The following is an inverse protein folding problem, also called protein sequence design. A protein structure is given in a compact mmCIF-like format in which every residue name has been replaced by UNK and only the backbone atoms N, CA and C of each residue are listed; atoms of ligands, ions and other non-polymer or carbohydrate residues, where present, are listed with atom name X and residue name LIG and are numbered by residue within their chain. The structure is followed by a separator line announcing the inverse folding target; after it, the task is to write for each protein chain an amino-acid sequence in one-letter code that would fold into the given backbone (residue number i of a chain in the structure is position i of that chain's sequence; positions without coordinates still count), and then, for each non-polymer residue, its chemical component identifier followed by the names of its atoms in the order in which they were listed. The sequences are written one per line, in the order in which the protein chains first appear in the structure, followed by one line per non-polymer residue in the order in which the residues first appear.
data_IF_529093837618
#
_entry.id   IF_529093837618
#
_cell.length_a   1.000
_cell.length_b   1.000
_cell.length_c   1.000
_cell.angle_alpha   90.00
_cell.angle_beta   90.00
_cell.angle_gamma   90.00
#
_symmetry.space_group_name_H-M   'P 1'
#
loop_
_entity.id
_entity.type
_entity.pdbx_description
1 polymer ?
#
# COMPACT_ATOMS: atom_id res chain seq x y z
N UNK A 1 10.09 24.14 19.14
CA UNK A 1 10.27 23.48 20.53
C UNK A 1 10.03 21.97 19.80
N UNK A 2 10.23 20.67 20.16
CA UNK A 2 10.08 19.53 20.42
C UNK A 2 9.32 19.28 21.46
N UNK A 3 8.11 18.75 20.98
CA UNK A 3 7.03 18.77 21.94
C UNK A 3 6.40 16.51 21.62
N UNK A 4 6.30 16.01 22.73
CA UNK A 4 5.62 14.81 22.84
C UNK A 4 5.17 14.16 21.25
N UNK A 5 4.03 15.08 21.02
CA UNK A 5 2.85 14.94 19.77
C UNK A 5 4.20 15.29 18.50
N UNK A 6 5.11 16.20 18.43
CA UNK A 6 5.74 16.36 17.49
C UNK A 6 6.57 15.60 17.48
N UNK A 7 7.75 14.85 18.20
CA UNK A 7 8.26 13.06 17.98
C UNK A 7 7.82 12.74 17.81
N UNK A 8 6.34 12.24 18.14
CA UNK A 8 5.41 11.15 17.80
C UNK A 8 5.13 11.01 16.27
N UNK A 9 4.48 11.95 15.91
CA UNK A 9 4.31 12.70 14.15
C UNK A 9 5.40 12.38 13.46
N UNK A 10 6.76 12.98 13.74
CA UNK A 10 8.26 12.78 13.06
C UNK A 10 8.47 11.11 13.28
N UNK A 11 7.64 10.31 13.89
CA UNK A 11 8.14 8.76 14.22
C UNK A 11 7.25 7.89 13.40
N UNK A 12 6.08 8.40 13.53
CA UNK A 12 4.78 7.67 12.83
C UNK A 12 5.07 8.21 10.80
N UNK A 13 6.02 8.78 10.87
CA UNK A 13 5.80 9.64 9.28
C UNK A 13 7.41 8.73 9.08
N UNK A 14 8.25 8.44 9.71
CA UNK A 14 9.32 7.54 9.48
C UNK A 14 8.72 6.04 8.88
N UNK A 15 7.84 5.92 9.89
CA UNK A 15 7.04 4.32 10.09
C UNK A 15 7.05 4.16 8.97
N UNK A 16 5.50 5.03 8.44
CA UNK A 16 4.80 4.98 7.05
C UNK A 16 6.02 5.24 5.81
N UNK A 17 7.14 5.72 5.84
CA UNK A 17 8.12 6.27 4.67
C UNK A 17 8.58 4.75 4.47
N UNK A 18 9.25 3.81 5.95
CA UNK A 18 9.58 2.86 5.40
C UNK A 18 9.04 1.23 5.42
N UNK A 19 8.22 1.46 6.27
CA UNK A 19 7.41 0.20 6.18
C UNK A 19 5.94 0.57 5.97
N UNK A 20 5.30 1.36 5.93
CA UNK A 20 3.56 1.97 5.66
C UNK A 20 2.71 0.77 4.64
N UNK A 21 3.60 0.58 3.96
CA UNK A 21 2.88 0.20 2.61
C UNK A 21 2.73 -1.74 3.12
N UNK A 22 3.83 -2.38 3.49
CA UNK A 22 3.61 -3.73 4.55
C UNK A 22 2.66 -3.27 5.38
N UNK A 23 3.11 -2.54 6.67
CA UNK A 23 2.33 -2.56 7.64
C UNK A 23 0.34 -2.29 7.39
N UNK A 24 -0.06 -1.44 5.81
CA UNK A 24 -1.22 -1.23 5.49
C UNK A 24 -1.54 -2.75 4.83
N UNK A 25 -1.36 -3.43 4.64
CA UNK A 25 -1.63 -4.86 4.20
C UNK A 25 -2.12 -5.85 5.33
N UNK A 26 -1.18 -5.32 6.24
CA UNK A 26 -0.93 -6.35 7.54
C UNK A 26 -2.27 -5.58 8.42
N UNK A 27 -2.49 -4.54 8.48
CA UNK A 27 -3.66 -3.80 9.18
C UNK A 27 -4.92 -4.15 8.58
N UNK A 28 -5.11 -3.98 7.28
CA UNK A 28 -6.38 -4.52 6.71
C UNK A 28 -6.50 -6.12 7.14
N UNK A 29 -5.50 -6.42 6.71
CA UNK A 29 -6.06 -8.12 7.17
C UNK A 29 -6.10 -8.76 8.34
N UNK A 30 -5.67 -7.81 9.73
CA UNK A 30 -5.66 -8.04 11.03
C UNK A 30 -6.96 -7.65 11.47
N UNK A 31 -7.50 -6.50 10.39
CA UNK A 31 -9.23 -5.88 10.35
C UNK A 31 -10.25 -6.69 10.47
N UNK A 32 -9.98 -7.63 9.20
CA UNK A 32 -10.58 -8.91 8.56
C UNK A 32 -10.63 -9.75 9.74
N UNK A 33 -9.37 -10.37 10.38
CA UNK A 33 -9.43 -11.22 11.38
C UNK A 33 -10.03 -10.62 12.72
N UNK A 34 -10.14 -10.01 12.91
CA UNK A 34 -10.99 -9.53 14.37
C UNK A 34 -12.74 -9.19 14.72
N UNK A 35 -12.82 -8.61 12.72
CA UNK A 35 -14.22 -8.03 12.06
C UNK A 35 -14.45 -9.77 12.18
N UNK A 36 -13.87 -10.74 11.63
CA UNK A 36 -14.73 -12.30 11.24
C UNK A 36 -14.38 -12.63 12.43
N UNK A 37 -13.62 -12.70 13.43
CA UNK A 37 -13.59 -13.34 14.62
C UNK A 37 -14.76 -12.90 15.45
N UNK A 38 -14.93 -11.30 15.46
CA UNK A 38 -16.11 -10.92 16.48
C UNK A 38 -17.19 -11.82 15.69
N UNK A 39 -17.94 -11.36 13.94
CA UNK A 39 -18.61 -12.30 13.35
C UNK A 39 -19.20 -13.36 13.81
N UNK A 40 -18.18 -14.67 13.78
CA UNK A 40 -18.29 -15.75 14.62
C UNK A 40 -18.83 -16.22 16.18
N UNK A 41 -17.79 -14.88 16.65
CA UNK A 41 -18.26 -14.77 18.36
C UNK A 41 -19.94 -15.02 18.26
N UNK A 42 -20.16 -13.89 17.98
CA UNK A 42 -21.68 -13.51 17.82
C UNK A 42 -22.78 -14.64 17.29
N UNK A 43 -22.53 -15.40 16.02
CA UNK A 43 -23.25 -16.33 15.62
C UNK A 43 -22.59 -17.68 16.41
N UNK A 44 -22.00 -18.09 17.01
CA UNK A 44 -21.26 -18.96 17.82
C UNK A 44 -23.15 -19.73 18.69
N UNK A 45 -23.53 -18.87 19.59
CA UNK A 45 -24.58 -18.86 20.65
C UNK A 45 -26.33 -19.44 19.25
N UNK A 46 -25.92 -19.21 18.32
CA UNK A 46 -27.04 -19.76 17.53
C UNK A 46 -26.87 -21.31 16.78
N UNK A 47 -25.80 -21.69 17.08
CA UNK A 47 -25.40 -22.84 16.38
C UNK A 47 -25.62 -24.19 17.98
N UNK A 48 -25.40 -23.21 19.22
CA UNK A 48 -25.74 -24.14 20.03
C UNK A 48 -27.39 -24.78 20.00
N UNK A 49 -27.39 -26.56 19.71
CA UNK A 49 -28.56 -26.97 19.65
C UNK A 49 -28.76 -28.14 18.62
N UNK A 50 -27.65 -27.44 17.40
CA UNK A 50 -28.14 -27.78 15.85
C UNK A 50 -26.51 -29.04 16.37
N UNK A 51 -25.40 -28.82 16.44
CA UNK A 51 -24.19 -29.37 16.82
C UNK A 51 -24.79 -30.08 18.68
N UNK A 52 -23.91 -31.09 18.59
CA UNK A 52 -23.72 -31.72 19.89
C UNK A 52 -22.30 -31.72 20.47
N UNK A 53 -21.54 -30.52 20.64
CA UNK A 53 -20.18 -30.55 20.96
C UNK A 53 -20.45 -29.48 22.26
N UNK A 54 -19.33 -29.48 23.13
CA UNK A 54 -19.20 -28.64 23.92
C UNK A 54 -19.49 -26.73 23.62
N UNK A 55 -19.99 -25.91 24.27
CA UNK A 55 -20.00 -24.73 24.25
C UNK A 55 -19.11 -24.02 23.76
N UNK A 56 -17.59 -24.55 24.79
CA UNK A 56 -16.51 -23.39 24.57
C UNK A 56 -15.70 -23.57 23.88
N UNK A 57 -15.87 -24.61 23.28
CA UNK A 57 -14.94 -25.64 21.82
C UNK A 57 -15.83 -25.11 21.00
N UNK A 58 -17.45 -24.74 20.85
CA UNK A 58 -18.21 -24.60 19.64
C UNK A 58 -17.79 -22.88 19.69
N UNK A 59 -17.57 -22.23 20.49
CA UNK A 59 -17.27 -20.46 20.11
C UNK A 59 -15.89 -20.54 19.89
N UNK A 60 -15.55 -21.35 20.28
CA UNK A 60 -13.40 -21.37 19.82
C UNK A 60 -13.62 -21.51 18.51
N UNK A 61 -13.87 -22.47 17.82
CA UNK A 61 -13.66 -23.01 16.87
C UNK A 61 -14.98 -22.05 15.93
N UNK A 62 -15.71 -21.42 16.23
CA UNK A 62 -16.70 -20.14 15.02
C UNK A 62 -15.54 -19.10 15.39
N UNK A 63 -15.06 -18.67 16.20
CA UNK A 63 -14.04 -17.47 16.04
C UNK A 63 -13.33 -17.66 15.42
N UNK A 64 -12.34 -18.90 15.55
CA UNK A 64 -11.60 -19.37 14.67
C UNK A 64 -11.56 -19.24 13.22
N UNK A 65 -12.50 -19.78 12.86
CA UNK A 65 -13.75 -20.03 11.48
C UNK A 65 -13.41 -18.46 10.81
N UNK A 66 -14.58 -17.70 11.91
CA UNK A 66 -14.74 -16.45 11.45
C UNK A 66 -13.56 -15.39 11.27
N UNK A 67 -12.59 -15.29 12.06
CA UNK A 67 -11.54 -14.69 12.02
C UNK A 67 -10.52 -15.47 10.55
N UNK A 68 -10.52 -16.56 10.60
CA UNK A 68 -9.87 -17.45 8.84
C UNK A 68 -10.58 -16.93 7.83
N UNK A 69 -12.04 -16.41 7.56
CA UNK A 69 -12.97 -16.52 6.60
C UNK A 69 -12.69 -14.44 6.59
N UNK A 70 -12.41 -13.74 7.78
CA UNK A 70 -12.87 -12.57 7.78
C UNK A 70 -11.42 -11.91 7.09
N UNK A 71 -10.49 -12.40 7.42
CA UNK A 71 -9.07 -12.17 7.31
C UNK A 71 -8.74 -12.44 5.43
N UNK A 72 -9.18 -13.53 5.21
CA UNK A 72 -9.17 -14.19 3.82
C UNK A 72 -10.18 -13.40 3.24
N UNK A 73 -11.22 -13.00 3.05
CA UNK A 73 -12.51 -12.05 2.73
C UNK A 73 -11.36 -10.27 2.52
N UNK A 74 -11.10 -9.95 3.46
CA UNK A 74 -10.23 -9.11 3.91
C UNK A 74 -9.41 -8.33 2.68
N UNK A 75 -8.17 -9.87 2.48
CA UNK A 75 -7.29 -10.06 1.33
C UNK A 75 -8.00 -9.88 0.55
N UNK A 76 -8.89 -10.82 -0.36
CA UNK A 76 -9.25 -10.99 -1.18
C UNK A 76 -10.17 -9.75 -1.42
N UNK A 77 -11.16 -9.42 -1.19
CA UNK A 77 -11.60 -7.69 -1.61
C UNK A 77 -10.77 -7.01 -1.97
N UNK A 78 -9.82 -6.55 -0.96
CA UNK A 78 -8.79 -5.73 -1.29
C UNK A 78 -8.31 -5.73 -2.75
N UNK A 79 -7.95 -6.79 -3.05
CA UNK A 79 -7.50 -7.24 -4.68
C UNK A 79 -8.77 -6.92 -5.99
N UNK A 80 -9.85 -7.59 -5.65
CA UNK A 80 -11.19 -7.67 -6.02
C UNK A 80 -11.46 -6.22 -6.36
N UNK A 81 -11.56 -5.14 -5.24
CA UNK A 81 -11.89 -3.91 -5.61
C UNK A 81 -10.94 -3.19 -6.28
N UNK A 82 -9.58 -3.47 -6.46
CA UNK A 82 -8.94 -2.78 -7.44
C UNK A 82 -9.28 -3.20 -8.96
N UNK A 83 -8.98 -4.56 -8.91
CA UNK A 83 -9.17 -5.19 -10.65
C UNK A 83 -10.21 -4.76 -10.75
N UNK A 84 -11.32 -4.36 -10.29
CA UNK A 84 -12.70 -3.95 -10.28
C UNK A 84 -12.65 -2.80 -11.23
N UNK A 85 -12.20 -1.76 -9.96
CA UNK A 85 -11.93 -0.76 -10.79
C UNK A 85 -10.91 -0.58 -11.37
N UNK A 86 -10.30 -0.89 -11.73
CA UNK A 86 -9.26 -0.83 -12.78
C UNK A 86 -9.72 -1.51 -14.55
N UNK A 87 -10.22 -2.91 -14.02
CA UNK A 87 -11.09 -3.36 -15.17
C UNK A 87 -12.47 -1.87 -16.06
N UNK A 88 -13.03 -1.32 -14.76
CA UNK A 88 -13.86 -0.33 -15.03
C UNK A 88 -13.39 0.87 -15.98
N UNK A 89 -12.47 1.34 -15.38
CA UNK A 89 -11.86 2.27 -16.23
C UNK A 89 -10.88 2.12 -17.53
N UNK A 90 -10.21 0.82 -17.85
CA UNK A 90 -10.03 0.38 -18.47
C UNK A 90 -10.93 0.26 -19.98
N UNK A 91 -12.34 -0.39 -19.53
CA UNK A 91 -13.25 -0.93 -19.81
C UNK A 91 -14.05 0.40 -20.65
N UNK A 92 -13.77 1.54 -19.93
CA UNK A 92 -14.41 2.99 -20.22
C UNK A 92 -13.25 3.47 -21.54
N UNK A 93 -12.18 3.16 -21.36
CA UNK A 93 -10.87 3.85 -22.19
C UNK A 93 -10.76 3.30 -23.43
N UNK A 94 -11.01 1.49 -23.37
CA UNK A 94 -10.98 0.77 -24.29
C UNK A 94 -12.43 0.95 -25.09
N UNK A 95 -13.98 1.48 -24.93
CA UNK A 95 -15.14 1.65 -25.51
C UNK A 95 -14.75 3.18 -26.34
N UNK A 96 -14.21 4.27 -25.62
CA UNK A 96 -14.73 5.32 -26.02
C UNK A 96 -13.35 5.92 -26.36
N UNK A 97 -12.21 5.92 -26.44
CA UNK A 97 -10.68 6.02 -26.50
C UNK A 97 -10.13 5.24 -27.83
N UNK A 98 -10.51 3.35 -27.76
CA UNK A 98 -10.20 2.90 -28.13
C UNK A 98 -10.62 2.44 -29.00
N UNK A 99 -11.78 2.17 -29.16
CA UNK A 99 -12.56 1.30 -29.77
C UNK A 99 -12.74 2.24 -30.89
N UNK A 100 -13.24 3.65 -30.86
CA UNK A 100 -13.67 4.03 -32.21
C UNK A 100 -12.51 4.42 -33.08
N UNK A 101 -11.30 4.24 -33.04
CA UNK A 101 -9.79 4.15 -33.61
C UNK A 101 -10.42 2.79 -34.63
N UNK A 102 -10.78 1.44 -34.40
CA UNK A 102 -11.05 0.55 -35.23
C UNK A 102 -12.39 0.87 -36.07
N UNK A 103 -13.78 0.91 -35.14
CA UNK A 103 -14.77 0.58 -35.96
C UNK A 103 -15.31 1.78 -36.78
N UNK A 104 -14.42 3.05 -36.61
CA UNK A 104 -14.87 4.64 -37.07
C UNK A 104 -15.36 3.65 -38.49
N UNK A 105 -14.92 2.89 -39.45
CA UNK A 105 -15.16 2.47 -40.85
C UNK A 105 -15.99 1.84 -41.06
N UNK A 106 -16.16 0.77 -39.88
CA UNK A 106 -16.58 -0.64 -39.56
C UNK A 106 -18.48 -0.56 -39.48
N UNK A 107 -19.56 -0.47 -40.48
CA UNK A 107 -20.98 -0.35 -40.42
C UNK A 107 -21.42 -2.15 -39.60
N UNK A 108 -22.72 -1.51 -39.00
CA UNK A 108 -23.43 -3.31 -38.56
C UNK A 108 -22.68 -3.75 -37.66
N UNK A 109 -22.80 -5.07 -37.78
CA UNK A 109 -22.03 -6.30 -36.91
C UNK A 109 -20.67 -6.60 -36.69
N UNK A 110 -19.92 -5.99 -37.46
CA UNK A 110 -18.64 -5.87 -37.58
C UNK A 110 -17.93 -4.57 -36.66
N UNK A 111 -18.80 -3.00 -36.69
CA UNK A 111 -17.97 -2.61 -35.76
C UNK A 111 -18.48 -2.76 -34.99
N UNK A 112 -20.20 -3.55 -34.36
CA UNK A 112 -20.23 -3.48 -33.28
C UNK A 112 -19.39 -5.08 -32.42
N UNK A 113 -18.86 -5.89 -32.88
CA UNK A 113 -17.81 -6.97 -32.37
C UNK A 113 -16.32 -6.52 -32.27
N UNK A 114 -15.76 -5.19 -32.87
CA UNK A 114 -14.71 -4.40 -32.58
C UNK A 114 -15.14 -3.45 -31.19
N UNK A 115 -15.82 -3.20 -31.53
CA UNK A 115 -16.14 -2.25 -30.47
C UNK A 115 -16.33 -2.87 -28.85
N UNK A 116 -17.28 -4.18 -28.60
CA UNK A 116 -16.92 -4.95 -27.96
C UNK A 116 -16.07 -5.61 -27.54
N UNK A 117 -14.96 -5.96 -28.49
CA UNK A 117 -13.56 -6.01 -28.32
C UNK A 117 -12.73 -5.54 -27.65
N UNK A 118 -12.95 -4.19 -28.37
CA UNK A 118 -12.00 -2.90 -27.72
C UNK A 118 -12.30 -3.21 -26.14
N UNK A 119 -13.53 -2.71 -25.80
CA UNK A 119 -14.30 -2.51 -24.62
C UNK A 119 -13.24 -3.59 -23.62
N UNK A 120 -13.22 -4.98 -24.35
CA UNK A 120 -12.94 -6.45 -23.12
C UNK A 120 -11.81 -6.10 -23.07
N UNK A 121 -10.78 -5.99 -24.15
CA UNK A 121 -9.62 -5.64 -24.03
C UNK A 121 -8.68 -4.44 -23.02
N UNK A 122 -9.68 -3.72 -22.98
CA UNK A 122 -9.89 -2.50 -22.14
C UNK A 122 -10.39 -2.35 -20.81
N UNK A 123 -10.97 -3.39 -20.42
CA UNK A 123 -11.36 -4.09 -19.29
C UNK A 123 -10.12 -4.76 -18.94
N UNK A 124 -9.47 -6.48 -19.58
CA UNK A 124 -8.37 -6.96 -19.36
C UNK A 124 -6.91 -5.89 -19.04
N UNK A 125 -7.04 -5.28 -19.44
CA UNK A 125 -5.70 -4.09 -19.78
C UNK A 125 -5.83 -3.00 -18.43
N UNK A 126 -6.47 -2.95 -18.38
CA UNK A 126 -7.32 -1.82 -17.29
C UNK A 126 -6.89 -2.56 -15.92
N UNK A 127 -7.87 -3.83 -15.65
CA UNK A 127 -7.43 -4.46 -14.66
C UNK A 127 -6.32 -5.20 -14.43
N UNK A 128 -4.97 -5.95 -15.14
CA UNK A 128 -4.18 -6.05 -15.11
C UNK A 128 -3.53 -4.31 -14.47
N UNK A 129 -3.40 -3.41 -15.30
CA UNK A 129 -2.63 -2.40 -14.75
C UNK A 129 -2.99 -1.79 -13.06
N UNK A 130 -4.27 -2.17 -13.05
CA UNK A 130 -4.77 -1.81 -11.60
C UNK A 130 -4.02 -2.58 -10.70
N UNK A 131 -4.09 -3.85 -10.67
CA UNK A 131 -3.22 -4.94 -10.38
C UNK A 131 -1.81 -5.07 -9.95
N UNK A 132 -1.32 -4.01 -10.93
CA UNK A 132 0.25 -4.03 -10.81
C UNK A 132 0.51 -3.10 -9.99
N UNK A 133 -0.39 -1.78 -10.74
CA UNK A 133 -0.21 -0.58 -9.79
C UNK A 133 -0.45 0.01 -8.51
N UNK A 134 -1.47 -1.18 -7.94
CA UNK A 134 -1.77 -1.42 -6.72
C UNK A 134 -0.53 -1.11 -5.43
N UNK A 135 0.21 -2.12 -5.57
CA UNK A 135 1.84 -1.92 -4.85
C UNK A 135 2.45 -1.01 -4.65
N UNK A 136 2.59 -0.76 -6.36
CA UNK A 136 3.49 0.95 -6.27
C UNK A 136 3.00 2.12 -5.84
N UNK A 137 1.36 2.37 -5.88
CA UNK A 137 0.67 3.32 -5.55
C UNK A 137 0.51 3.88 -3.95
N UNK A 138 0.57 2.32 -3.18
CA UNK A 138 0.44 2.28 -1.64
C UNK A 138 2.05 2.37 -1.30
N UNK A 139 2.83 1.76 -2.16
CA UNK A 139 4.19 2.68 -1.88
C UNK A 139 4.39 3.99 -1.82
N UNK A 140 3.98 4.29 -3.03
CA UNK A 140 4.69 5.82 -3.42
C UNK A 140 3.55 6.97 -2.06
N UNK A 141 2.25 6.68 -2.13
CA UNK A 141 1.70 7.15 -1.33
C UNK A 141 1.94 7.24 0.03
N UNK A 142 2.23 6.33 0.67
CA UNK A 142 2.61 5.72 2.15
C UNK A 142 4.15 6.83 2.41
N UNK A 143 5.07 6.58 1.75
CA UNK A 143 6.57 7.30 1.21
C UNK A 143 6.34 9.02 1.59
N UNK A 144 5.36 9.22 0.54
CA UNK A 144 4.75 10.54 0.47
C UNK A 144 4.59 11.16 1.84
N UNK A 145 3.35 10.87 1.99
CA UNK A 145 2.55 10.96 3.65
C UNK A 145 3.87 10.70 4.84
N UNK A 146 4.27 9.55 4.94
CA UNK A 146 5.81 9.61 5.68
C UNK A 146 6.86 10.54 5.57
N UNK A 147 7.14 10.80 4.42
CA UNK A 147 8.50 11.89 4.32
C UNK A 147 7.63 13.73 4.60
N UNK A 148 6.06 14.03 4.30
CA UNK A 148 5.34 14.86 4.75
C UNK A 148 5.76 15.47 6.27
N UNK A 149 5.15 13.64 7.24
CA UNK A 149 4.97 13.80 8.15
C UNK A 149 6.63 13.84 9.07
N UNK A 150 7.69 13.45 8.69
CA UNK A 150 8.96 13.08 8.84
C UNK A 150 9.50 14.50 8.74
N UNK A 151 9.78 14.97 7.76
CA UNK A 151 10.33 16.51 7.43
C UNK A 151 9.80 17.71 8.55
N UNK A 152 8.58 17.74 8.73
CA UNK A 152 7.30 18.23 9.60
C UNK A 152 6.86 19.03 8.95
N UNK A 153 7.14 18.92 7.35
CA UNK A 153 6.35 19.92 6.36
C UNK A 153 4.83 20.16 6.62
N UNK A 154 4.26 19.12 7.39
CA UNK A 154 3.06 18.93 7.81
C UNK A 154 3.04 19.56 9.64
N UNK A 155 2.33 19.51 10.24
CA UNK A 155 2.50 19.91 11.91
C UNK A 155 1.12 19.92 12.34
N UNK A 156 1.00 19.60 13.82
CA UNK A 156 0.16 19.83 14.68
C UNK A 156 -0.74 20.95 14.05
N UNK A 157 -0.54 22.21 14.31
CA UNK A 157 -0.67 23.68 13.90
C UNK A 157 -1.10 23.71 12.73
N UNK A 158 -0.78 23.12 11.71
CA UNK A 158 -1.64 23.33 10.39
C UNK A 158 -2.55 22.55 10.29
N UNK A 159 -2.44 21.36 10.94
CA UNK A 159 -4.05 20.70 11.15
C UNK A 159 -4.88 20.69 11.83
N UNK A 160 -4.98 21.76 13.02
CA UNK A 160 -5.68 22.60 13.64
C UNK A 160 -6.38 23.14 13.00
N UNK A 161 -5.16 24.29 12.16
CA UNK A 161 -5.88 25.35 11.09
C UNK A 161 -6.93 24.57 10.29
N UNK A 162 -6.48 23.64 9.43
CA UNK A 162 -7.38 23.29 8.53
C UNK A 162 -8.32 22.60 9.03
N UNK A 163 -8.76 22.18 9.88
CA UNK A 163 -10.10 21.68 10.75
C UNK A 163 -10.66 23.40 11.41
N UNK A 164 -9.85 24.19 11.50
CA UNK A 164 -11.03 25.37 12.36
C UNK A 164 -11.38 26.18 10.57
N UNK A 165 -11.05 25.91 9.28
CA UNK A 165 -11.53 26.42 8.27
C UNK A 165 -11.20 25.83 6.61
N UNK A 166 -12.24 26.11 5.65
CA UNK A 166 -12.32 25.57 4.34
C UNK A 166 -11.02 25.88 3.80
N UNK A 167 -9.71 26.49 4.28
CA UNK A 167 -8.83 26.90 3.76
C UNK A 167 -7.94 25.66 3.48
N UNK A 168 -7.10 25.59 2.45
CA UNK A 168 -6.34 24.33 2.16
C UNK A 168 -4.56 24.85 2.38
N UNK A 169 -4.66 26.39 2.09
CA UNK A 169 -3.12 26.81 2.32
C UNK A 169 -2.34 26.47 3.57
N UNK A 170 -2.39 25.94 4.87
CA UNK A 170 -2.39 25.40 5.74
C UNK A 170 -1.32 24.04 5.42
N UNK A 171 -2.00 23.18 4.40
CA UNK A 171 -1.73 22.13 4.15
C UNK A 171 -0.82 22.34 2.73
N UNK A 172 -0.05 23.55 2.06
CA UNK A 172 0.85 23.31 1.09
C UNK A 172 1.93 23.56 1.55
N UNK A 173 2.58 22.38 1.18
CA UNK A 173 4.20 22.54 1.81
C UNK A 173 5.22 22.24 0.51
N UNK A 174 6.77 22.91 0.87
CA UNK A 174 7.74 22.53 -0.34
C UNK A 174 7.84 21.40 -0.68
N UNK A 175 7.27 20.62 -1.64
CA UNK A 175 8.04 19.81 -2.45
C UNK A 175 9.34 19.99 -3.09
N UNK A 176 10.12 20.86 -3.07
CA UNK A 176 11.51 21.18 -3.22
C UNK A 176 12.55 21.48 -1.89
N UNK A 177 12.15 21.20 -0.92
CA UNK A 177 12.67 20.53 0.23
C UNK A 177 13.73 19.46 0.11
N UNK A 178 14.58 19.97 0.55
CA UNK A 178 15.92 18.74 0.55
C UNK A 178 15.34 17.36 1.56
N UNK A 179 15.19 17.77 2.84
CA UNK A 179 15.09 16.57 3.52
C UNK A 179 13.58 15.76 2.88
N UNK A 180 12.45 16.37 2.85
CA UNK A 180 10.97 16.05 2.49
C UNK A 180 11.79 14.91 0.83
N UNK A 181 12.56 15.43 0.05
CA UNK A 181 12.76 14.89 -1.33
C UNK A 181 13.57 13.62 -0.60
N UNK A 182 14.61 13.41 -0.04
CA UNK A 182 15.60 12.89 0.72
C UNK A 182 14.62 11.53 1.33
N UNK A 183 13.93 11.91 2.32
CA UNK A 183 13.42 10.74 3.42
C UNK A 183 12.28 9.91 2.23
N UNK A 184 11.30 11.09 1.24
CA UNK A 184 10.08 10.53 0.40
C UNK A 184 11.08 9.55 -0.89
N UNK A 185 12.13 9.54 -1.84
CA UNK A 185 12.92 9.08 -2.10
C UNK A 185 13.47 7.95 -1.64
N UNK A 186 14.45 7.91 -0.78
CA UNK A 186 14.44 6.92 0.15
C UNK A 186 13.83 5.99 0.61
N UNK A 187 12.54 6.48 1.84
CA UNK A 187 11.34 5.71 1.75
C UNK A 187 11.16 4.93 0.20
N UNK A 188 10.73 5.51 -0.35
CA UNK A 188 9.75 4.88 -1.97
C UNK A 188 10.72 3.62 -2.21
N UNK A 189 12.07 3.83 -2.61
CA UNK A 189 13.29 3.30 -2.95
C UNK A 189 13.31 1.64 -1.84
N UNK A 190 13.48 2.19 -0.40
CA UNK A 190 13.48 1.18 0.42
C UNK A 190 12.55 0.15 0.24
N UNK A 191 11.24 0.83 0.27
CA UNK A 191 9.80 -0.04 0.20
C UNK A 191 9.83 -0.87 -1.04
N UNK A 192 10.37 -0.45 -2.00
CA UNK A 192 10.16 -1.13 -3.47
C UNK A 192 11.55 -2.33 -3.60
N UNK A 193 12.65 -2.00 -2.80
CA UNK A 193 13.67 -3.17 -2.47
C UNK A 193 14.96 -2.96 -2.15
N UNK A 194 15.45 -1.45 -2.61
CA UNK A 194 16.48 -1.28 -2.66
C UNK A 194 17.41 -1.78 -2.12
N UNK A 195 17.04 -2.17 -0.86
CA UNK A 195 18.34 -2.72 0.64
C UNK A 195 18.17 -4.46 0.32
N UNK A 196 16.52 -5.03 -0.35
CA UNK A 196 16.43 -6.67 -0.31
C UNK A 196 17.24 -6.87 -1.53
N UNK A 197 17.64 -6.36 -2.88
CA UNK A 197 18.33 -6.38 -4.20
C UNK A 197 19.35 -6.10 -3.91
N UNK A 198 20.34 -5.70 -2.91
CA UNK A 198 21.69 -5.68 -2.56
C UNK A 198 22.36 -4.52 -3.38
N UNK A 199 21.26 -3.70 -3.93
CA UNK A 199 21.69 -2.35 -4.81
C UNK A 199 22.90 -1.49 -3.91
N UNK A 200 22.12 -1.46 -2.37
CA UNK A 200 23.18 -0.56 -1.48
C UNK A 200 24.72 -1.38 -1.31
N UNK A 201 24.94 -2.67 -0.91
CA UNK A 201 26.56 -3.28 -1.02
C UNK A 201 26.74 -2.60 -2.87
N UNK A 202 25.97 -2.88 -3.87
CA UNK A 202 26.38 -2.61 -5.15
C UNK A 202 27.27 -1.48 -5.48
N UNK A 203 26.46 -0.29 -4.62
CA UNK A 203 26.56 0.85 -4.97
C UNK A 203 27.72 1.84 -4.10
N UNK A 204 27.87 1.14 -2.43
CA UNK A 204 28.74 0.78 -1.60
C UNK A 204 30.02 0.07 -2.03
N UNK A 205 30.32 -0.71 -2.66
CA UNK A 205 31.36 -1.47 -3.10
C UNK A 205 32.08 -0.37 -4.95
N UNK A 206 31.00 0.27 -5.40
CA UNK A 206 31.53 1.21 -6.10
C UNK A 206 32.14 2.77 -5.84
N UNK A 207 32.29 2.58 -4.52
CA UNK A 207 32.65 4.17 -3.78
C UNK A 207 33.37 3.98 -3.40
N UNK A 208 34.88 4.46 -3.82
CA UNK A 208 36.17 4.39 -3.49
C UNK A 208 36.25 5.14 -2.52
N UNK A 209 36.55 3.87 -1.32
CA UNK A 209 36.96 3.93 0.18
C UNK A 209 36.38 3.12 1.22
N UNK A 210 34.87 2.55 0.98
CA UNK A 210 34.35 1.75 1.33
C UNK A 210 35.00 0.35 1.53
N UNK A 211 35.87 -0.18 0.73
CA UNK A 211 37.09 -1.20 0.62
C UNK A 211 38.05 -1.16 2.34
N UNK A 212 38.49 -0.13 2.54
CA UNK A 212 39.61 -0.02 3.64
C UNK A 212 38.28 -0.44 5.33
N UNK A 213 37.36 -0.61 5.50
CA UNK A 213 37.27 -1.41 6.58
C UNK A 213 37.44 -2.72 6.93
N UNK A 214 37.81 -3.56 6.32
CA UNK A 214 38.54 -4.82 6.97
C UNK A 214 39.70 -4.56 7.46
N UNK A 215 39.53 -5.00 8.95
CA UNK A 215 40.80 -4.43 9.85
C UNK A 215 42.51 -4.28 9.33
N UNK A 216 43.31 -3.70 9.42
CA UNK A 216 44.46 -4.05 9.13
C UNK A 216 45.10 -5.25 9.78
N UNK A 217 45.66 -6.05 9.86
CA UNK A 217 46.75 -6.94 11.18
C UNK A 217 48.05 -6.46 11.24
N UNK A 218 47.96 -5.16 11.77
CA UNK A 218 48.85 -4.86 12.83
C UNK A 218 49.10 -5.23 13.93
N UNK A 219 49.68 -6.63 13.69
CA UNK A 219 50.57 -7.61 14.62
C UNK A 219 51.69 -8.48 14.10
N UNK A 220 52.70 -8.24 13.47
CA UNK A 220 54.30 -8.72 14.15
C UNK A 220 54.96 -8.00 13.09
N UNK A 221 55.86 -6.97 14.17
CA UNK A 221 57.08 -6.35 13.75
C UNK A 221 57.64 -6.99 14.73
N UNK A 222 58.18 -8.06 15.52
CA UNK A 222 59.04 -8.61 16.81
C UNK A 222 59.47 -9.73 17.09
N UNK A 223 60.89 -10.30 16.34
CA UNK A 223 61.62 -11.28 16.48
C UNK A 223 63.29 -11.05 15.13
#
# INVERSE_FOLDING_TARGET
MLTPLTAGLVVAGLLLAFVGAAVSVYAVTLTGILVGGGAGYVVAPSLLGVVAVDGVVLTGVAVAVGAAIGGFLAYAGLSFAVVAIGGLVGGFAGRFAVGPLYAADAGGIEGTLLLVGATLAGVAVGALFGFVSSRTTLVVSTAFIGAAFASRSITPASLESAAAGPTVEPLLFDLAAPAFLAVFVLGALSQIGLFKFGYVTTLIGLLPGARRWTAGDEERESA
#
